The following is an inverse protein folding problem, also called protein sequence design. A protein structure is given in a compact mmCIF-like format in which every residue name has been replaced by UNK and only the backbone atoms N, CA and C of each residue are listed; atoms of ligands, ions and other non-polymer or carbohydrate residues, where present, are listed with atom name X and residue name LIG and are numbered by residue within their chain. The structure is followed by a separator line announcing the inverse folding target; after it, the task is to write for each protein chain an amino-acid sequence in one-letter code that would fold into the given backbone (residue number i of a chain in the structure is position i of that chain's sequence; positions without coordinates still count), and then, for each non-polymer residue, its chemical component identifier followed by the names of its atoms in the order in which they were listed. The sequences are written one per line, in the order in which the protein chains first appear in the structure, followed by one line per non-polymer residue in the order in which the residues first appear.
data_IF_953423382259
#
_entry.id   IF_953423382259
#
_cell.length_a   1.000
_cell.length_b   1.000
_cell.length_c   1.000
_cell.angle_alpha   90.00
_cell.angle_beta   90.00
_cell.angle_gamma   90.00
#
_symmetry.space_group_name_H-M   'P 1'
#
loop_
_entity.id
_entity.type
_entity.pdbx_description
1 polymer ?
#
# COMPACT_ATOMS: atom_id res chain seq x y z
N UNK A 1 -4.82 -4.98 -15.03
CA UNK A 1 -3.71 -5.05 -14.29
C UNK A 1 -4.26 -4.71 -12.90
N UNK A 2 -4.27 -5.52 -11.78
CA UNK A 2 -4.63 -5.49 -10.43
C UNK A 2 -3.38 -5.36 -9.25
N UNK A 3 -3.64 -4.30 -8.66
CA UNK A 3 -2.98 -4.02 -7.45
C UNK A 3 -3.80 -3.55 -6.06
N UNK A 4 -2.88 -3.81 -5.09
CA UNK A 4 -3.46 -3.78 -3.52
C UNK A 4 -3.43 -2.07 -3.61
N UNK A 5 -4.10 -1.45 -2.30
CA UNK A 5 -3.66 -0.57 -2.15
C UNK A 5 -4.66 0.06 -0.65
N UNK A 6 -4.11 0.98 0.01
CA UNK A 6 -4.71 0.74 1.49
C UNK A 6 -5.42 2.41 1.42
N UNK A 7 -6.27 2.33 2.12
CA UNK A 7 -6.96 3.67 2.78
C UNK A 7 -7.62 3.66 3.94
N UNK A 8 -7.70 4.38 5.04
CA UNK A 8 -8.52 4.47 5.72
C UNK A 8 -9.70 5.39 6.09
N UNK A 9 -10.73 5.20 7.12
CA UNK A 9 -11.99 5.86 7.32
C UNK A 9 -12.04 5.84 8.17
N UNK A 10 -12.79 7.00 9.27
CA UNK A 10 -13.00 7.83 10.61
C UNK A 10 -13.83 6.54 11.18
N UNK A 11 -13.63 6.70 12.52
CA UNK A 11 -13.70 4.91 13.32
C UNK A 11 -15.31 5.62 13.73
N UNK A 12 -16.04 6.66 14.11
CA UNK A 12 -16.95 7.35 14.20
C UNK A 12 -18.47 7.31 12.82
N UNK A 13 -17.84 7.51 11.83
CA UNK A 13 -18.06 7.80 9.98
C UNK A 13 -17.40 7.01 9.29
N UNK A 14 -17.71 5.51 9.03
CA UNK A 14 -17.12 4.70 8.14
C UNK A 14 -17.36 5.01 6.49
N UNK A 15 -18.21 5.77 6.39
CA UNK A 15 -17.82 6.77 4.76
C UNK A 15 -17.02 7.64 4.48
N UNK A 16 -16.42 8.09 5.68
CA UNK A 16 -15.36 9.42 5.36
C UNK A 16 -14.25 8.77 5.35
N UNK A 17 -13.33 8.76 4.04
CA UNK A 17 -12.19 8.90 4.15
C UNK A 17 -11.49 9.52 4.91
N UNK A 18 -10.07 9.56 5.63
CA UNK A 18 -9.54 10.13 6.57
C UNK A 18 -8.39 10.18 5.86
N UNK A 19 -7.44 9.06 5.29
CA UNK A 19 -6.42 9.16 4.41
C UNK A 19 -6.22 8.04 3.08
N UNK A 20 -5.74 8.52 2.04
CA UNK A 20 -5.39 7.94 1.21
C UNK A 20 -3.77 8.33 0.21
N UNK A 21 -2.64 7.07 0.57
CA UNK A 21 -1.52 6.99 -0.02
C UNK A 21 -1.67 6.84 -1.59
N UNK A 22 -1.00 7.78 -2.22
CA UNK A 22 -0.35 7.76 -3.73
C UNK A 22 -0.11 6.30 -3.59
N UNK A 23 -0.60 5.81 -5.09
CA UNK A 23 -0.03 4.86 -5.85
C UNK A 23 -0.54 2.91 -5.33
N UNK A 24 0.30 2.45 -5.11
CA UNK A 24 0.02 1.07 -5.01
C UNK A 24 0.92 0.63 -3.48
N UNK A 25 0.00 -0.18 -2.76
CA UNK A 25 0.85 -0.91 -1.54
C UNK A 25 1.44 -2.04 -2.14
N UNK A 26 0.87 -3.45 -2.62
CA UNK A 26 1.56 -4.31 -3.37
C UNK A 26 0.98 -4.83 -4.92
N UNK A 27 2.04 -4.75 -5.51
CA UNK A 27 1.99 -4.88 -7.32
C UNK A 27 2.46 -6.18 -7.52
N UNK A 28 2.20 -7.02 -8.85
CA UNK A 28 2.87 -7.89 -9.17
C UNK A 28 4.61 -7.89 -9.10
N UNK A 29 5.48 -8.63 -8.40
CA UNK A 29 6.79 -8.33 -8.50
C UNK A 29 7.66 -10.05 -9.22
N UNK A 30 8.34 -10.29 -9.60
CA UNK A 30 9.32 -11.28 -10.13
C UNK A 30 8.07 -12.35 -10.56
N UNK A 31 8.10 -13.47 -10.18
CA UNK A 31 7.23 -14.72 -10.66
C UNK A 31 5.60 -14.41 -10.52
N UNK A 32 5.17 -13.42 -9.67
CA UNK A 32 3.70 -12.63 -9.50
C UNK A 32 3.17 -12.40 -10.55
N UNK A 33 3.87 -11.95 -11.81
CA UNK A 33 3.45 -11.19 -13.09
C UNK A 33 2.54 -12.29 -13.76
N UNK A 34 3.18 -13.63 -13.69
CA UNK A 34 2.99 -15.13 -14.63
C UNK A 34 2.01 -15.46 -13.99
N UNK A 35 0.87 -15.85 -14.99
CA UNK A 35 -0.16 -17.45 -14.55
C UNK A 35 -0.96 -16.77 -15.11
N UNK A 36 -2.32 -17.94 -14.77
CA UNK A 36 -3.52 -17.80 -15.79
C UNK A 36 -3.80 -16.43 -15.96
N UNK A 37 -4.33 -15.72 -14.87
CA UNK A 37 -4.16 -14.06 -15.03
C UNK A 37 -3.28 -13.32 -14.92
N UNK A 38 -2.33 -13.23 -15.74
CA UNK A 38 -1.06 -12.34 -15.44
C UNK A 38 -1.36 -11.19 -15.16
N UNK A 39 -0.44 -10.54 -14.65
CA UNK A 39 -0.41 -8.88 -14.29
C UNK A 39 -1.60 -8.63 -13.09
N UNK A 40 -1.63 -9.82 -12.23
CA UNK A 40 -2.80 -9.85 -11.27
C UNK A 40 -2.21 -9.63 -9.65
N UNK A 41 -2.00 -9.15 -8.67
CA UNK A 41 -2.43 -9.18 -6.94
C UNK A 41 -3.99 -9.23 -6.56
N UNK A 42 -3.94 -9.82 -6.00
CA UNK A 42 -5.52 -9.83 -5.00
C UNK A 42 -5.70 -10.43 -3.80
N UNK A 43 -5.41 -9.75 -2.58
CA UNK A 43 -6.31 -10.64 -1.60
C UNK A 43 -7.73 -10.18 -0.75
N UNK A 44 -8.53 -11.27 -0.27
CA UNK A 44 -9.74 -11.37 0.44
C UNK A 44 -9.51 -11.50 1.84
N UNK A 45 -8.17 -11.72 2.37
CA UNK A 45 -7.93 -11.92 3.61
C UNK A 45 -6.82 -11.79 4.58
N UNK A 46 -6.55 -10.97 5.74
CA UNK A 46 -5.33 -10.97 6.16
C UNK A 46 -5.47 -11.47 8.07
N UNK A 47 -4.70 -11.67 8.53
CA UNK A 47 -4.98 -11.70 10.29
C UNK A 47 -3.96 -10.48 10.99
N UNK A 48 -4.90 -10.21 11.92
CA UNK A 48 -3.90 -9.48 12.78
C UNK A 48 -3.78 -9.86 14.14
N UNK A 49 -2.62 -10.49 14.83
CA UNK A 49 -2.23 -10.86 15.58
C UNK A 49 -2.71 -9.78 17.32
N UNK A 50 -2.82 -10.46 17.97
CA UNK A 50 -2.82 -9.74 19.63
C UNK A 50 -1.41 -8.67 19.88
N UNK A 51 -0.31 -9.19 19.09
CA UNK A 51 1.09 -8.75 19.77
C UNK A 51 1.02 -7.49 18.62
N UNK A 52 -0.11 -7.07 17.55
CA UNK A 52 -0.73 -5.86 16.54
C UNK A 52 0.33 -6.51 15.54
N UNK A 53 1.32 -7.89 15.02
CA UNK A 53 1.47 -8.36 14.00
C UNK A 53 0.47 -9.08 13.05
N UNK A 54 0.63 -8.74 12.00
CA UNK A 54 -0.10 -8.83 10.66
C UNK A 54 0.07 -9.61 9.36
N UNK A 55 -0.32 -10.69 9.21
CA UNK A 55 -0.62 -11.62 8.13
C UNK A 55 -1.46 -11.50 6.83
N UNK A 56 -1.10 -11.24 5.84
CA UNK A 56 -1.97 -10.37 4.69
C UNK A 56 -1.59 -11.26 3.23
N UNK A 57 -2.66 -12.79 3.15
CA UNK A 57 -2.96 -13.15 2.24
C UNK A 57 -3.01 -12.82 0.94
N UNK A 58 -2.24 -12.69 -0.41
CA UNK A 58 -2.51 -12.22 -1.21
C UNK A 58 -2.06 -13.48 -2.60
N UNK A 59 -3.36 -13.48 -3.43
CA UNK A 59 -2.90 -14.41 -4.63
C UNK A 59 -2.10 -13.92 -5.82
N UNK A 60 -1.82 -13.87 -6.51
CA UNK A 60 -0.67 -13.60 -7.83
C UNK A 60 -1.45 -14.37 -8.74
N UNK A 61 -1.28 -13.41 -10.30
CA UNK A 61 -2.08 -13.88 -11.40
C UNK A 61 -3.30 -14.95 -11.21
N UNK A 62 -3.91 -15.09 -10.46
CA UNK A 62 -5.06 -16.60 -10.20
C UNK A 62 -4.70 -16.94 -10.00
N UNK A 63 -3.66 -17.94 -10.01
CA UNK A 63 -2.46 -19.44 -9.59
C UNK A 63 -2.10 -19.67 -8.57
N UNK A 64 -1.71 -18.30 -7.58
CA UNK A 64 -0.94 -18.87 -6.37
C UNK A 64 -1.49 -17.73 -5.02
N UNK A 65 -1.39 -18.56 -4.31
CA UNK A 65 -1.38 -17.85 -2.72
C UNK A 65 -0.06 -17.66 -2.22
N UNK A 66 0.04 -16.19 -1.75
CA UNK A 66 1.42 -15.70 -0.86
C UNK A 66 1.10 -15.36 0.36
N UNK A 67 2.17 -14.66 1.08
CA UNK A 67 1.88 -14.00 2.30
C UNK A 67 2.88 -13.02 2.59
N UNK A 68 2.26 -11.67 2.89
CA UNK A 68 2.96 -10.74 3.13
C UNK A 68 2.87 -10.23 4.94
N UNK A 69 3.91 -10.06 5.71
CA UNK A 69 4.26 -9.98 6.75
C UNK A 69 4.24 -8.49 7.30
N UNK A 70 3.64 -7.88 8.09
CA UNK A 70 3.60 -6.29 8.83
C UNK A 70 3.34 -6.40 9.91
N UNK A 71 3.08 -4.99 10.73
CA UNK A 71 2.55 -4.37 11.85
C UNK A 71 1.23 -3.92 11.59
N UNK A 72 0.33 -3.93 12.45
CA UNK A 72 -0.59 -2.40 12.70
C UNK A 72 0.05 -1.24 12.95
N UNK A 73 0.95 -1.31 13.38
CA UNK A 73 1.61 0.14 13.69
C UNK A 73 2.60 0.89 11.86
N UNK A 74 3.19 -0.11 11.55
CA UNK A 74 3.97 0.04 10.29
C UNK A 74 2.67 0.33 9.46
N UNK A 75 1.36 -0.88 9.06
CA UNK A 75 0.55 -0.21 7.96
C UNK A 75 0.22 1.10 8.37
N UNK A 76 -0.21 1.34 9.62
CA UNK A 76 -1.15 2.67 10.06
C UNK A 76 0.19 4.23 9.85
N UNK A 77 1.40 3.97 9.99
CA UNK A 77 2.47 4.71 9.61
C UNK A 77 2.31 4.86 8.07
N UNK A 78 2.46 3.86 7.25
CA UNK A 78 2.39 3.63 6.04
C UNK A 78 1.30 4.53 5.75
N UNK A 79 0.02 4.05 5.77
CA UNK A 79 -1.73 4.85 5.71
C UNK A 79 -1.51 6.41 5.58
N UNK A 80 -0.64 6.66 6.87
CA UNK A 80 -1.27 8.58 7.24
C UNK A 80 -0.03 9.01 6.69
N UNK A 81 1.67 8.55 6.51
CA UNK A 81 2.64 9.43 6.34
C UNK A 81 3.05 9.47 4.70
N UNK A 82 2.35 7.97 4.21
CA UNK A 82 2.97 8.20 2.54
C UNK A 82 1.96 9.76 1.73
N UNK A 83 2.51 10.03 1.39
CA UNK A 83 2.02 11.47 0.47
C UNK A 83 0.74 10.53 -0.35
N UNK A 84 -0.37 11.88 -0.16
CA UNK A 84 -1.24 11.36 -0.93
C UNK A 84 -1.26 11.70 -2.58
N UNK A 85 -2.09 11.22 -3.52
CA UNK A 85 -2.32 11.83 -4.73
C UNK A 85 -2.33 12.99 -5.30
N UNK A 86 -2.12 13.66 -5.91
CA UNK A 86 -2.19 15.02 -6.52
C UNK A 86 -2.63 15.00 -7.87
N UNK A 87 -2.56 13.82 -8.51
CA UNK A 87 -2.98 13.29 -9.96
C UNK A 87 -2.17 14.08 -10.82
N UNK A 88 -1.39 14.94 -10.99
CA UNK A 88 -0.40 15.42 -11.83
C UNK A 88 1.43 15.25 -11.60
N UNK A 89 2.05 15.18 -12.49
CA UNK A 89 3.68 14.30 -13.04
C UNK A 89 4.19 15.96 -11.92
N UNK A 90 3.41 17.00 -12.05
CA UNK A 90 4.17 18.38 -11.65
C UNK A 90 4.33 18.47 -10.27
N UNK A 91 2.97 18.00 -9.73
CA UNK A 91 2.52 18.20 -8.01
C UNK A 91 3.43 16.43 -7.47
N UNK A 92 3.61 15.71 -8.09
CA UNK A 92 4.63 14.26 -7.85
C UNK A 92 5.99 14.71 -7.82
N UNK A 93 6.51 15.30 -8.93
CA UNK A 93 8.02 15.65 -8.59
C UNK A 93 7.78 16.80 -7.64
N UNK A 94 6.92 17.72 -7.76
CA UNK A 94 7.41 19.12 -6.12
C UNK A 94 7.18 18.10 -4.67
N UNK A 95 6.48 16.77 -4.96
CA UNK A 95 6.40 16.17 -3.44
C UNK A 95 7.64 15.53 -3.25
N UNK A 96 7.94 14.81 -4.30
CA UNK A 96 9.46 13.94 -4.26
C UNK A 96 10.64 14.87 -3.93
N UNK A 97 10.56 16.29 -4.67
CA UNK A 97 11.99 17.31 -4.68
C UNK A 97 12.04 17.67 -3.25
N UNK A 98 10.75 17.97 -2.34
CA UNK A 98 10.37 18.35 -1.11
C UNK A 98 11.00 17.25 -0.09
N UNK A 99 10.66 16.13 -0.43
CA UNK A 99 11.79 15.16 0.63
C UNK A 99 12.38 14.82 -0.14
N UNK A 100 13.41 15.06 -1.06
CA UNK A 100 15.01 15.28 -1.52
C UNK A 100 15.66 16.46 -0.40
N UNK A 101 14.72 17.69 -0.68
CA UNK A 101 15.09 18.99 -0.02
C UNK A 101 15.62 18.54 1.56
N UNK A 102 14.43 17.66 1.82
CA UNK A 102 14.31 17.60 3.92
C UNK A 102 15.44 16.44 4.62
N UNK A 103 16.21 15.30 3.43
CA UNK A 103 16.77 14.83 3.53
C UNK A 103 18.54 15.11 3.31
N UNK A 104 18.53 16.10 2.19
CA UNK A 104 19.76 17.16 2.27
C UNK A 104 19.98 18.16 2.93
N UNK A 105 19.14 18.27 4.29
CA UNK A 105 19.36 19.09 5.33
C UNK A 105 20.01 18.38 6.57
N UNK A 106 19.39 17.32 6.27
CA UNK A 106 20.38 16.26 7.65
C UNK A 106 21.40 15.76 7.53
N UNK A 107 21.54 15.35 6.10
CA UNK A 107 23.04 14.78 5.43
C UNK A 107 24.17 16.05 5.99
#
# INVERSE_FOLDING_TARGET
RYVLYLFMTDLQDLTKVTHKPNGYFIAPEGEERIGDVSNVVFSNGWIADEDGKVYIYYASSDTRMHVATSSINQLVDYVINSPEDKFTSAETVKSISKLVQQNQQFL
#
